data_IF_174945610390
#
_entry.id   IF_174945610390
#
_cell.length_a   1.000
_cell.length_b   1.000
_cell.length_c   1.000
_cell.angle_alpha   90.00
_cell.angle_beta   90.00
_cell.angle_gamma   90.00
#
_symmetry.space_group_name_H-M   'P 1'
#
loop_
_entity.id
_entity.type
_entity.pdbx_description
1 polymer ?
#
# COMPACT_ATOMS: atom_id res chain seq x y z
N UNK A 1 18.30 -21.10 -84.34
CA UNK A 1 19.13 -22.24 -84.54
C UNK A 1 18.71 -21.99 -83.06
N UNK A 2 19.04 -23.46 -82.84
CA UNK A 2 19.16 -24.12 -81.34
C UNK A 2 21.04 -23.94 -80.93
N UNK A 3 20.97 -24.05 -79.61
CA UNK A 3 22.24 -24.93 -78.65
C UNK A 3 22.64 -24.04 -77.61
N UNK A 4 21.51 -24.31 -76.20
CA UNK A 4 21.93 -25.73 -75.18
C UNK A 4 23.35 -25.13 -74.23
N UNK A 5 22.53 -25.06 -73.09
CA UNK A 5 22.96 -25.48 -71.67
C UNK A 5 24.55 -24.52 -71.11
N UNK A 6 24.21 -23.51 -69.76
CA UNK A 6 24.82 -23.73 -69.04
C UNK A 6 23.87 -23.43 -67.67
N UNK A 7 23.99 -24.81 -66.69
CA UNK A 7 22.74 -24.48 -65.78
C UNK A 7 23.62 -23.66 -64.31
N UNK A 8 22.89 -22.81 -64.16
CA UNK A 8 23.31 -22.22 -62.77
C UNK A 8 21.50 -22.01 -61.82
N UNK A 9 21.79 -23.54 -60.93
CA UNK A 9 20.16 -23.01 -60.11
C UNK A 9 20.73 -21.95 -59.04
N UNK A 10 20.12 -21.18 -58.92
CA UNK A 10 19.68 -20.15 -57.88
C UNK A 10 18.59 -20.64 -57.17
N UNK A 11 19.08 -21.04 -55.82
CA UNK A 11 18.02 -21.47 -54.70
C UNK A 11 18.00 -20.03 -53.84
N UNK A 12 17.07 -18.98 -54.32
CA UNK A 12 16.37 -18.06 -53.51
C UNK A 12 16.48 -18.62 -51.95
N UNK A 13 16.96 -18.79 -51.36
CA UNK A 13 16.34 -18.54 -49.72
C UNK A 13 16.13 -17.77 -49.33
N UNK A 14 15.12 -16.72 -49.37
CA UNK A 14 14.29 -15.70 -48.53
C UNK A 14 14.12 -16.11 -46.66
N UNK A 15 15.59 -15.31 -46.21
CA UNK A 15 15.67 -15.95 -45.13
C UNK A 15 14.24 -14.44 -44.42
N UNK A 16 13.51 -15.01 -43.93
CA UNK A 16 12.35 -13.99 -43.42
C UNK A 16 13.41 -13.87 -41.92
N UNK A 17 13.76 -12.66 -42.13
CA UNK A 17 14.42 -11.60 -40.26
C UNK A 17 13.39 -11.66 -39.61
N UNK A 18 12.84 -12.19 -38.56
CA UNK A 18 12.05 -11.81 -37.73
C UNK A 18 12.82 -11.06 -36.66
N UNK A 19 12.63 -9.49 -37.59
CA UNK A 19 13.37 -8.40 -36.46
C UNK A 19 12.56 -8.69 -35.03
N UNK A 20 13.05 -8.98 -34.04
CA UNK A 20 12.09 -9.02 -32.86
C UNK A 20 12.67 -7.60 -32.36
N UNK A 21 11.70 -6.79 -32.29
CA UNK A 21 11.74 -5.80 -31.70
C UNK A 21 11.78 -5.24 -30.30
N UNK A 22 13.05 -5.69 -29.57
CA UNK A 22 13.23 -5.02 -28.46
C UNK A 22 13.21 -4.19 -28.21
N UNK A 23 12.11 -3.83 -27.41
CA UNK A 23 11.87 -2.63 -27.15
C UNK A 23 12.26 -2.25 -25.96
N UNK A 24 13.82 -1.64 -25.96
CA UNK A 24 14.64 -1.17 -25.09
C UNK A 24 14.21 -0.35 -24.56
N UNK A 25 13.67 -0.78 -23.42
CA UNK A 25 12.98 0.54 -21.95
C UNK A 25 13.98 0.69 -21.59
N UNK A 26 14.30 2.58 -21.19
CA UNK A 26 15.55 2.88 -20.22
C UNK A 26 14.84 3.22 -19.27
N UNK A 27 15.79 2.49 -18.68
CA UNK A 27 15.83 2.37 -16.59
C UNK A 27 15.37 3.69 -16.14
N UNK A 28 14.46 2.94 -15.24
CA UNK A 28 13.75 4.26 -14.46
C UNK A 28 14.25 5.32 -14.08
N UNK A 29 14.16 6.43 -14.36
CA UNK A 29 14.83 7.62 -13.80
C UNK A 29 14.62 7.85 -11.93
N UNK A 30 15.18 8.59 -11.61
CA UNK A 30 15.07 9.48 -10.06
C UNK A 30 13.39 9.42 -9.92
N UNK A 31 13.01 10.38 -10.89
CA UNK A 31 11.61 10.61 -10.77
C UNK A 31 10.63 9.62 -10.66
N UNK A 32 10.64 8.53 -11.60
CA UNK A 32 10.24 7.46 -11.80
C UNK A 32 9.60 6.66 -10.83
N UNK A 33 11.18 6.39 -9.81
CA UNK A 33 11.46 5.81 -8.58
C UNK A 33 10.46 6.74 -7.26
N UNK A 34 10.55 7.63 -7.64
CA UNK A 34 9.90 8.78 -6.87
C UNK A 34 7.61 8.14 -6.65
N UNK A 35 7.89 7.78 -8.06
CA UNK A 35 6.05 7.63 -8.00
C UNK A 35 6.01 5.99 -7.80
N UNK A 36 7.02 5.32 -8.16
CA UNK A 36 7.03 3.82 -8.12
C UNK A 36 6.78 3.79 -6.12
N UNK A 37 7.91 4.12 -5.40
CA UNK A 37 7.92 4.11 -4.00
C UNK A 37 6.86 4.55 -3.62
N UNK A 38 6.39 5.55 -3.83
CA UNK A 38 4.93 6.38 -3.28
C UNK A 38 3.90 4.78 -4.42
N UNK A 39 3.61 4.91 -4.66
CA UNK A 39 2.47 3.67 -5.17
C UNK A 39 2.70 2.33 -4.78
N UNK A 40 3.64 1.73 -4.70
CA UNK A 40 3.92 0.38 -3.73
C UNK A 40 3.68 0.83 -2.72
N UNK A 41 4.14 1.74 -2.37
CA UNK A 41 4.06 2.51 -0.33
C UNK A 41 2.49 1.75 -0.15
N UNK A 42 1.79 3.07 -1.33
CA UNK A 42 0.55 2.78 -1.14
C UNK A 42 -0.65 1.45 -0.79
N UNK A 43 0.31 0.72 -1.65
CA UNK A 43 -0.88 -0.82 -1.46
C UNK A 43 -0.52 -1.48 -0.29
N UNK A 44 0.83 -1.21 0.42
CA UNK A 44 0.41 -1.36 2.33
C UNK A 44 -0.63 -0.58 3.07
N UNK A 45 -1.17 0.13 2.81
CA UNK A 45 -2.53 0.95 2.90
C UNK A 45 -3.49 0.59 2.56
N UNK A 46 -3.72 0.25 1.44
CA UNK A 46 -5.26 0.09 0.90
C UNK A 46 -5.59 -1.63 0.98
N UNK A 47 -4.53 -2.20 1.46
CA UNK A 47 -4.32 -4.04 1.68
C UNK A 47 -5.34 -3.67 3.82
N UNK A 48 -4.72 -2.94 4.09
CA UNK A 48 -5.79 -2.97 5.45
C UNK A 48 -6.84 -2.33 5.46
N UNK A 49 -7.07 -1.13 4.33
CA UNK A 49 -7.99 0.10 4.20
C UNK A 49 -9.68 -1.02 3.81
N UNK A 50 -8.87 -1.62 2.90
CA UNK A 50 -9.66 -2.87 2.56
C UNK A 50 -10.31 -3.73 3.37
N UNK A 51 -9.78 -4.23 4.10
CA UNK A 51 -10.35 -5.30 5.30
C UNK A 51 -11.14 -4.08 6.23
N UNK A 52 -10.45 -3.16 6.68
CA UNK A 52 -11.18 -1.97 7.67
C UNK A 52 -13.11 -1.62 6.76
N UNK A 53 -12.90 -1.78 5.42
CA UNK A 53 -13.98 -1.45 4.94
C UNK A 53 -15.00 -2.71 4.53
N UNK A 54 -14.70 -4.06 4.71
CA UNK A 54 -15.41 -4.93 4.96
C UNK A 54 -15.94 -4.90 6.23
N UNK A 55 -15.07 -4.73 7.44
CA UNK A 55 -15.37 -5.04 8.35
C UNK A 55 -16.67 -3.85 8.90
N UNK A 56 -16.51 -2.45 8.53
CA UNK A 56 -17.32 -1.58 8.53
C UNK A 56 -18.87 -1.54 7.84
N UNK A 57 -19.19 -2.68 6.73
CA UNK A 57 -19.93 -3.17 6.23
C UNK A 57 -20.92 -4.20 6.78
N UNK A 58 -20.09 -5.34 7.18
CA UNK A 58 -20.24 -6.21 8.51
C UNK A 58 -20.71 -5.98 9.67
N UNK A 59 -20.19 -4.53 10.30
CA UNK A 59 -20.89 -3.69 11.12
C UNK A 59 -22.04 -2.73 10.81
N UNK A 60 -22.16 -2.94 9.48
CA UNK A 60 -23.91 -2.12 9.04
C UNK A 60 -23.31 -0.62 9.28
N UNK A 61 -22.03 -0.26 9.27
CA UNK A 61 -21.72 1.28 9.94
C UNK A 61 -20.99 1.62 8.18
N UNK A 62 -21.98 3.01 7.83
CA UNK A 62 -22.21 3.50 6.38
C UNK A 62 -22.04 2.64 4.89
N UNK A 63 -22.58 1.53 5.42
CA UNK A 63 -22.54 0.28 4.75
C UNK A 63 -22.67 0.36 2.40
N UNK A 64 -23.21 1.18 2.75
CA UNK A 64 -23.70 1.25 1.26
C UNK A 64 -22.47 2.14 0.79
N UNK A 65 -21.90 2.95 1.52
CA UNK A 65 -20.36 4.39 0.89
C UNK A 65 -19.25 3.42 1.41
N UNK A 66 -19.13 2.31 2.89
CA UNK A 66 -18.31 1.90 2.64
C UNK A 66 -17.60 0.51 1.31
N UNK A 67 -19.08 0.13 0.98
CA UNK A 67 -19.69 -0.98 -0.59
C UNK A 67 -18.34 -0.30 -1.43
N UNK A 68 -19.16 1.09 -1.71
CA UNK A 68 -18.51 1.89 -2.86
C UNK A 68 -16.90 2.37 -2.51
N UNK A 69 -16.67 2.15 -1.82
CA UNK A 69 -15.14 2.60 -0.90
C UNK A 69 -14.36 1.50 -1.48
N UNK A 70 -14.62 0.40 -0.90
CA UNK A 70 -14.45 -0.82 -1.33
C UNK A 70 -14.13 -1.50 -2.19
N UNK A 71 -15.13 -1.27 -3.47
CA UNK A 71 -15.13 -1.10 -4.75
C UNK A 71 -13.51 -0.39 -5.33
N UNK A 72 -13.75 0.92 -5.43
CA UNK A 72 -12.81 1.59 -5.31
C UNK A 72 -11.50 1.36 -5.05
N UNK A 73 -11.62 0.77 -3.73
CA UNK A 73 -10.03 0.76 -3.06
C UNK A 73 -9.12 -1.08 -3.56
N UNK A 74 -10.34 -1.43 -3.91
CA UNK A 74 -9.55 -2.85 -4.28
C UNK A 74 -9.42 -2.81 -6.10
N UNK A 75 -10.44 -1.89 -6.77
CA UNK A 75 -9.46 -1.41 -8.22
C UNK A 75 -8.41 -0.86 -8.36
N UNK A 76 -8.52 -0.12 -7.56
CA UNK A 76 -7.08 1.04 -7.46
C UNK A 76 -5.78 -0.26 -7.20
N UNK A 77 -5.96 -0.81 -5.92
CA UNK A 77 -4.88 -1.78 -5.43
C UNK A 77 -4.54 -2.65 -6.67
N UNK A 78 -5.71 -3.55 -7.23
CA UNK A 78 -5.54 -4.37 -8.69
C UNK A 78 -4.78 -3.56 -9.82
N UNK A 79 -5.72 -2.76 -10.11
CA UNK A 79 -4.43 -1.77 -11.21
C UNK A 79 -3.15 -1.44 -10.92
N UNK A 80 -3.07 -0.76 -9.63
CA UNK A 80 -1.37 -0.15 -9.34
C UNK A 80 -0.23 -1.50 -8.97
N UNK A 81 -1.04 -2.96 -8.61
CA UNK A 81 -0.32 -4.08 -8.71
C UNK A 81 -0.10 -4.76 -9.76
N UNK A 82 -0.72 -4.81 -10.95
CA UNK A 82 -0.25 -4.57 -12.42
C UNK A 82 0.60 -3.96 -13.18
N UNK A 83 0.23 -2.34 -13.21
CA UNK A 83 1.15 -1.55 -13.13
C UNK A 83 2.42 -1.83 -13.08
N UNK A 84 2.42 -1.87 -11.29
CA UNK A 84 4.11 -1.77 -10.72
C UNK A 84 4.77 -3.38 -11.52
N UNK A 85 4.41 -3.97 -12.31
CA UNK A 85 4.60 -5.48 -13.11
C UNK A 85 5.27 -4.95 -14.00
N UNK A 86 4.19 -4.67 -14.70
CA UNK A 86 3.89 -4.44 -16.06
C UNK A 86 3.92 -3.19 -17.08
N UNK A 87 3.97 -2.05 -16.06
CA UNK A 87 4.20 -0.38 -16.33
C UNK A 87 2.71 -0.03 -16.84
N UNK A 88 2.27 1.23 -16.05
CA UNK A 88 1.21 1.77 -16.82
C UNK A 88 0.80 3.36 -16.98
N UNK A 89 0.94 3.88 -17.95
CA UNK A 89 0.97 5.36 -18.30
C UNK A 89 0.54 5.84 -17.42
N UNK A 90 -0.89 5.86 -17.50
CA UNK A 90 -1.81 6.55 -16.48
C UNK A 90 -1.84 6.86 -15.16
N UNK A 91 -0.79 5.63 -14.72
CA UNK A 91 -0.61 5.72 -13.39
C UNK A 91 1.23 6.76 -12.63
N UNK A 92 1.74 6.43 -13.95
CA UNK A 92 3.47 7.34 -14.41
C UNK A 92 4.24 5.86 -13.96
N UNK A 93 3.90 4.87 -14.22
CA UNK A 93 4.57 3.40 -13.91
C UNK A 93 5.40 3.00 -15.08
N UNK A 94 6.45 2.82 -15.23
CA UNK A 94 7.43 2.26 -15.93
C UNK A 94 7.63 0.51 -15.81
N UNK A 95 7.32 -0.78 -16.67
CA UNK A 95 7.38 -1.65 -16.61
C UNK A 95 8.70 -1.99 -15.60
N UNK A 96 8.98 -3.06 -15.00
CA UNK A 96 10.23 -3.91 -14.08
C UNK A 96 11.29 -4.66 -14.62
N UNK A 97 11.99 -4.80 -15.47
CA UNK A 97 13.14 -5.44 -15.99
C UNK A 97 13.17 -6.82 -14.86
N UNK A 98 13.59 -6.26 -13.38
CA UNK A 98 13.93 -6.96 -12.22
C UNK A 98 13.37 -8.09 -12.04
N UNK A 99 13.39 -8.98 -12.15
CA UNK A 99 13.01 -10.43 -12.28
C UNK A 99 13.23 -10.92 -10.76
N UNK A 100 14.09 -10.04 -10.05
CA UNK A 100 13.42 -10.44 -8.54
C UNK A 100 12.36 -9.40 -8.25
N UNK A 101 11.80 -8.57 -8.51
CA UNK A 101 10.91 -7.63 -7.95
C UNK A 101 9.30 -8.40 -8.74
N UNK A 102 9.63 -9.16 -10.03
CA UNK A 102 8.71 -9.94 -10.61
C UNK A 102 8.05 -10.69 -10.05
N UNK A 103 9.35 -11.79 -9.49
CA UNK A 103 8.93 -12.93 -8.73
C UNK A 103 8.32 -12.05 -6.99
N UNK A 104 8.44 -11.38 -7.26
CA UNK A 104 8.00 -10.66 -5.37
C UNK A 104 6.63 -10.24 -5.81
N UNK A 105 6.39 -9.64 -7.07
CA UNK A 105 4.87 -8.67 -7.25
C UNK A 105 3.95 -10.67 -7.42
N UNK A 106 4.83 -11.36 -8.08
CA UNK A 106 3.62 -12.52 -8.26
C UNK A 106 3.28 -13.36 -7.01
N UNK A 107 4.20 -13.24 -6.12
CA UNK A 107 3.80 -13.32 -4.84
C UNK A 107 2.95 -13.39 -4.39
N UNK A 108 2.76 -11.78 -4.38
CA UNK A 108 2.04 -10.66 -4.05
C UNK A 108 0.28 -11.22 -4.98
N UNK A 109 0.44 -11.32 -5.81
CA UNK A 109 -0.91 -11.60 -7.18
C UNK A 109 -1.24 -12.81 -6.80
N UNK A 110 -0.76 -14.02 -6.22
CA UNK A 110 -1.15 -15.37 -5.56
C UNK A 110 -2.11 -15.25 -4.57
N UNK A 111 -1.45 -14.14 -3.22
CA UNK A 111 -2.40 -13.84 -2.40
C UNK A 111 -3.46 -13.69 -2.37
N UNK A 112 -3.15 -11.92 -3.48
CA UNK A 112 -4.33 -11.30 -3.71
C UNK A 112 -5.53 -12.03 -4.92
N UNK A 113 -4.95 -13.10 -5.86
CA UNK A 113 -5.95 -14.66 -6.69
C UNK A 113 -6.87 -14.68 -5.28
N UNK A 114 -6.44 -14.50 -4.05
CA UNK A 114 -7.84 -15.39 -2.92
C UNK A 114 -8.41 -14.39 -2.37
N UNK A 115 -7.93 -13.34 -2.14
CA UNK A 115 -8.06 -11.79 -1.35
C UNK A 115 -9.59 -10.92 -2.41
N UNK A 116 -8.97 -10.84 -3.55
CA UNK A 116 -10.29 -10.30 -4.62
C UNK A 116 -11.43 -10.99 -4.77
N UNK A 117 -11.36 -12.11 -5.28
CA UNK A 117 -12.87 -12.51 -5.18
C UNK A 117 -13.98 -12.48 -3.90
N UNK A 118 -13.24 -12.77 -2.79
CA UNK A 118 -14.00 -12.59 -2.00
C UNK A 118 -14.42 -10.81 -1.80
N UNK A 119 -13.91 -9.96 -2.08
CA UNK A 119 -14.10 -8.65 -1.98
C UNK A 119 -14.99 -8.44 -3.08
N UNK A 120 -15.04 -9.03 -4.22
CA UNK A 120 -16.13 -9.20 -4.99
C UNK A 120 -17.44 -9.45 -5.26
N UNK A 121 -17.44 -10.79 -4.77
CA UNK A 121 -18.61 -11.70 -3.88
C UNK A 121 -19.21 -10.59 -2.86
N UNK A 122 -18.40 -9.47 -1.85
CA UNK A 122 -19.02 -9.00 -0.58
C UNK A 122 -19.64 -7.82 -2.01
N UNK A 123 -18.76 -7.19 -2.93
CA UNK A 123 -19.59 -5.52 -3.56
C UNK A 123 -20.43 -6.34 -4.10
N UNK A 124 -20.67 -7.32 -4.89
CA UNK A 124 -22.21 -8.16 -5.73
C UNK A 124 -23.50 -8.60 -4.71
N UNK A 125 -22.98 -8.97 -3.87
CA UNK A 125 -24.42 -9.60 -2.80
C UNK A 125 -24.71 -8.42 -1.87
N UNK A 126 -23.84 -7.36 -1.84
CA UNK A 126 -23.73 -6.08 -0.51
C UNK A 126 -23.82 -6.43 0.90
N UNK A 127 -23.29 -7.95 1.18
CA UNK A 127 -23.10 -8.54 2.72
C UNK A 127 -21.91 -9.21 2.79
N UNK A 128 -21.60 -9.23 4.09
CA UNK A 128 -20.37 -9.98 4.48
C UNK A 128 -20.63 -11.17 5.41
N UNK A 129 -20.17 -12.18 4.69
CA UNK A 129 -20.44 -13.70 5.35
C UNK A 129 -19.08 -13.63 6.35
N UNK A 130 -19.69 -14.69 7.59
CA UNK A 130 -18.36 -15.00 8.13
C UNK A 130 -16.93 -15.58 7.49
N UNK A 131 -17.14 -16.78 6.83
CA UNK A 131 -16.19 -16.94 5.59
C UNK A 131 -15.43 -16.05 4.98
N UNK A 132 -16.21 -15.20 4.56
CA UNK A 132 -15.62 -14.01 4.00
C UNK A 132 -14.14 -13.10 4.51
N UNK A 133 -15.53 -12.53 5.65
CA UNK A 133 -14.20 -12.08 6.80
C UNK A 133 -13.15 -12.85 7.15
N UNK A 134 -13.12 -13.89 7.14
CA UNK A 134 -12.29 -14.27 7.76
C UNK A 134 -11.51 -14.57 6.92
N UNK A 135 -11.80 -15.12 5.94
CA UNK A 135 -10.63 -14.91 4.04
C UNK A 135 -10.05 -14.25 4.21
N UNK A 136 -10.29 -12.56 4.28
CA UNK A 136 -9.55 -11.46 4.12
C UNK A 136 -9.03 -11.00 5.40
N UNK A 137 -9.26 -10.66 6.50
CA UNK A 137 -8.44 -11.24 7.38
C UNK A 137 -7.52 -12.01 7.59
N UNK A 138 -7.73 -13.10 7.27
CA UNK A 138 -6.38 -14.16 7.26
C UNK A 138 -5.40 -13.34 6.04
N UNK A 139 -5.87 -13.42 4.96
CA UNK A 139 -4.69 -12.97 3.61
C UNK A 139 -4.11 -11.45 4.14
N UNK A 140 -5.15 -10.78 4.89
CA UNK A 140 -4.39 -9.15 5.08
C UNK A 140 -2.66 -8.94 5.57
N UNK A 141 -2.54 -9.70 6.61
CA UNK A 141 -1.38 -9.96 7.12
C UNK A 141 -0.75 -10.42 6.57
N UNK A 142 -0.48 -11.54 5.50
CA UNK A 142 0.57 -11.95 4.70
C UNK A 142 0.63 -11.03 3.26
N UNK A 143 -0.55 -10.55 2.90
CA UNK A 143 0.01 -9.34 1.89
C UNK A 143 -0.15 -8.40 1.97
N UNK A 144 0.28 -7.74 3.28
CA UNK A 144 0.66 -6.44 3.36
C UNK A 144 2.12 -6.93 3.94
N UNK A 145 2.49 -8.14 4.12
CA UNK A 145 3.86 -8.44 4.07
C UNK A 145 4.51 -8.24 2.71
N UNK A 146 4.03 -9.34 2.23
CA UNK A 146 4.83 -9.00 0.74
C UNK A 146 4.98 -8.13 0.10
N UNK A 147 4.15 -6.90 0.36
CA UNK A 147 4.11 -5.73 -0.50
C UNK A 147 5.10 -5.10 0.26
N UNK A 148 5.27 -5.25 1.67
CA UNK A 148 6.41 -4.34 2.51
C UNK A 148 7.82 -5.25 2.03
N UNK A 149 7.64 -6.26 1.51
CA UNK A 149 9.15 -6.92 0.47
C UNK A 149 9.19 -6.40 -0.56
N UNK A 150 8.48 -6.23 -1.31
CA UNK A 150 8.27 -5.25 -2.76
C UNK A 150 8.85 -4.47 -2.72
N UNK A 151 8.38 -3.04 -1.41
CA UNK A 151 8.45 -1.64 -1.21
C UNK A 151 10.17 -2.25 -0.87
N UNK A 152 10.97 -2.50 0.01
CA UNK A 152 12.07 -2.89 0.06
C UNK A 152 12.91 -3.06 -0.87
N UNK A 153 12.40 -4.00 -2.05
CA UNK A 153 13.24 -4.25 -3.16
C UNK A 153 13.29 -2.81 -4.20
N UNK A 154 12.12 -2.23 -4.57
CA UNK A 154 12.09 -0.61 -5.31
C UNK A 154 13.25 0.37 -4.45
N UNK A 155 12.90 0.37 -3.33
CA UNK A 155 13.58 0.90 -2.59
C UNK A 155 15.35 0.68 -2.08
N UNK A 156 15.60 -0.29 -2.81
CA UNK A 156 17.08 -0.81 -3.07
C UNK A 156 17.49 -1.06 -4.61
N UNK A 157 16.59 -0.61 -5.89
CA UNK A 157 16.31 -0.20 -6.75
C UNK A 157 16.70 1.24 -7.46
N UNK A 158 16.12 1.95 -6.39
CA UNK A 158 16.08 3.15 -6.07
C UNK A 158 17.64 3.99 -5.86
N UNK A 159 18.15 3.20 -4.89
CA UNK A 159 19.44 3.51 -4.17
C UNK A 159 20.61 3.50 -5.08
N UNK A 160 20.30 2.16 -6.29
CA UNK A 160 21.37 2.15 -7.08
C UNK A 160 21.03 2.96 -8.58
N UNK A 161 19.71 3.60 -8.88
CA UNK A 161 20.00 4.66 -9.96
C UNK A 161 20.30 5.55 -10.06
N UNK A 162 20.83 5.94 -8.39
CA UNK A 162 21.51 7.33 -8.36
C UNK A 162 20.32 8.31 -7.32
N UNK A 163 19.49 7.55 -6.81
CA UNK A 163 18.15 8.39 -5.97
C UNK A 163 19.34 8.38 -4.98
N UNK A 164 20.19 8.75 -4.67
CA UNK A 164 20.66 9.17 -2.95
C UNK A 164 19.89 10.33 -2.18
N UNK A 165 18.92 9.53 -1.53
CA UNK A 165 18.15 10.30 -0.05
C UNK A 165 18.88 11.14 0.26
N UNK A 166 19.17 12.38 0.73
CA UNK A 166 19.75 12.89 1.97
C UNK A 166 19.70 11.67 3.13
N UNK A 167 20.76 11.67 4.29
CA UNK A 167 20.57 11.01 5.48
C UNK A 167 19.48 10.93 6.59
N UNK A 168 18.68 10.03 5.98
CA UNK A 168 17.68 10.35 7.04
C UNK A 168 16.30 10.69 5.85
N UNK A 169 16.33 10.91 4.66
CA UNK A 169 14.97 11.28 4.08
C UNK A 169 14.59 9.97 3.92
N UNK A 170 15.10 9.00 3.08
CA UNK A 170 14.30 7.49 2.71
C UNK A 170 13.54 6.91 4.08
N UNK A 171 14.46 7.07 5.29
CA UNK A 171 13.74 6.77 6.66
C UNK A 171 12.06 7.30 6.52
N UNK A 172 12.27 8.61 6.35
CA UNK A 172 11.44 9.93 7.05
C UNK A 172 10.13 9.71 5.94
N UNK A 173 10.50 9.51 4.52
CA UNK A 173 9.41 8.95 3.53
C UNK A 173 8.48 7.82 3.94
N UNK A 174 9.55 6.91 4.25
CA UNK A 174 8.78 4.96 4.28
C UNK A 174 7.88 5.38 5.81
N UNK A 175 8.61 5.79 6.41
CA UNK A 175 7.76 6.12 8.04
C UNK A 175 6.47 6.70 8.43
N UNK A 176 6.47 8.26 7.30
CA UNK A 176 5.27 9.33 7.53
C UNK A 176 4.45 8.12 6.11
N UNK A 177 4.70 7.47 5.05
CA UNK A 177 4.11 6.49 4.69
C UNK A 177 3.32 5.51 4.80
N UNK A 178 4.18 5.18 6.38
CA UNK A 178 3.75 4.36 7.01
C UNK A 178 2.52 4.49 8.15
N UNK A 179 2.46 5.54 8.78
CA UNK A 179 1.46 6.24 9.18
C UNK A 179 0.40 6.19 8.53
N UNK A 180 0.01 6.82 7.42
CA UNK A 180 -1.14 6.28 6.79
C UNK A 180 -1.74 4.90 6.77
N UNK A 181 -0.73 3.86 6.92
CA UNK A 181 -1.06 2.27 6.81
C UNK A 181 -1.47 2.30 8.19
N UNK A 182 -0.70 2.52 9.35
CA UNK A 182 -1.47 2.01 10.60
C UNK A 182 -2.34 2.73 10.89
N UNK A 183 -2.54 4.38 10.43
CA UNK A 183 -4.01 4.94 11.14
C UNK A 183 -5.48 3.64 10.49
N UNK A 184 -5.11 2.80 9.51
CA UNK A 184 -5.79 2.20 8.49
C UNK A 184 -6.05 0.79 9.45
N UNK A 185 -5.06 0.31 9.56
CA UNK A 185 -4.23 -0.93 10.61
C UNK A 185 -5.03 -0.96 12.14
N UNK A 186 -4.94 -0.42 12.49
CA UNK A 186 -5.78 0.26 14.04
C UNK A 186 -7.28 0.16 13.69
N UNK A 187 -7.60 0.98 13.07
CA UNK A 187 -9.52 0.79 12.51
C UNK A 187 -9.51 -0.60 11.94
N UNK A 188 -9.09 -1.25 11.63
CA UNK A 188 -9.08 -2.80 11.31
C UNK A 188 -9.19 -3.57 12.05
N UNK A 189 -8.07 -3.46 13.02
CA UNK A 189 -7.84 -4.41 14.21
C UNK A 189 -9.07 -3.77 15.11
N UNK A 190 -9.36 -2.82 15.27
CA UNK A 190 -10.70 -1.98 15.98
C UNK A 190 -12.04 -2.48 15.63
N UNK A 191 -11.95 -3.08 14.14
CA UNK A 191 -13.15 -3.06 13.85
C UNK A 191 -13.47 -5.07 14.14
N UNK A 192 -12.30 -5.58 13.92
CA UNK A 192 -12.52 -7.10 13.98
C UNK A 192 -12.56 -7.44 15.56
N UNK A 193 -12.02 -6.67 16.15
CA UNK A 193 -12.41 -7.27 17.71
C UNK A 193 -14.24 -6.64 18.13
N UNK A 194 -14.71 -5.48 17.42
CA UNK A 194 -15.77 -5.82 17.63
C UNK A 194 -17.25 -6.53 17.16
N UNK A 195 -15.80 -7.15 16.01
CA UNK A 195 -16.89 -8.27 15.21
C UNK A 195 -16.33 -9.54 16.05
N UNK A 196 -15.60 -9.45 17.03
CA UNK A 196 -15.70 -10.86 17.27
C UNK A 196 -14.55 -11.82 17.27
N UNK A 197 -13.50 -11.28 16.20
CA UNK A 197 -12.93 -12.05 15.13
C UNK A 197 -11.71 -12.14 15.74
N UNK A 198 -10.90 -13.01 16.03
CA UNK A 198 -9.90 -13.05 16.78
C UNK A 198 -8.96 -12.45 17.80
N UNK A 199 -10.29 -11.99 18.58
CA UNK A 199 -10.05 -10.63 19.69
C UNK A 199 -8.87 -10.18 21.12
N UNK A 200 -8.34 -11.65 20.92
CA UNK A 200 -6.93 -11.21 21.91
C UNK A 200 -5.95 -11.03 20.78
N UNK A 201 -5.33 -12.02 19.89
CA UNK A 201 -4.66 -11.43 18.88
C UNK A 201 -5.17 -9.79 17.99
N UNK A 202 -6.35 -9.42 18.02
CA UNK A 202 -6.17 -8.23 17.54
C UNK A 202 -5.93 -7.06 18.46
N UNK A 203 -6.78 -7.12 19.62
CA UNK A 203 -6.03 -6.34 20.83
C UNK A 203 -4.26 -6.43 21.08
N UNK A 204 -3.60 -7.19 20.82
CA UNK A 204 -2.35 -7.47 20.87
C UNK A 204 -1.82 -6.82 19.55
N UNK A 205 -2.17 -6.90 18.11
CA UNK A 205 -1.92 -6.25 17.12
C UNK A 205 -2.62 -4.42 17.46
N UNK A 206 -3.61 -4.27 18.00
CA UNK A 206 -3.57 -2.92 17.80
C UNK A 206 -3.09 -2.22 18.92
N UNK A 207 -2.63 -2.98 20.25
CA UNK A 207 -1.55 -1.85 21.06
C UNK A 207 0.02 -2.01 20.18
N UNK A 208 0.24 -3.00 19.95
CA UNK A 208 1.46 -2.56 18.74
C UNK A 208 1.67 -1.56 17.81
N UNK A 209 0.27 -1.61 17.12
CA UNK A 209 0.10 -0.55 15.71
C UNK A 209 -0.19 0.65 16.75
N UNK A 210 -0.62 1.07 17.73
CA UNK A 210 -1.17 2.43 18.41
C UNK A 210 0.28 2.64 18.63
N UNK A 211 1.13 2.39 19.48
CA UNK A 211 2.06 2.61 19.82
C UNK A 211 3.34 2.49 18.99
N UNK A 212 3.53 1.83 17.62
CA UNK A 212 4.48 2.00 16.75
C UNK A 212 3.78 3.41 16.38
N UNK A 213 2.36 3.94 16.29
CA UNK A 213 2.20 5.03 15.31
C UNK A 213 2.56 6.02 16.17
N UNK A 214 2.17 6.71 17.44
CA UNK A 214 2.75 7.06 18.17
C UNK A 214 4.21 7.47 18.17
N UNK A 215 4.79 6.42 18.60
CA UNK A 215 6.53 6.67 18.71
C UNK A 215 6.82 7.34 17.07
N UNK A 216 6.46 6.80 15.94
CA UNK A 216 6.87 7.09 14.81
C UNK A 216 6.45 8.87 14.23
N UNK A 217 5.50 9.09 14.97
CA UNK A 217 4.73 10.76 14.46
C UNK A 217 5.75 11.33 15.69
N UNK A 218 5.87 11.25 16.94
CA UNK A 218 6.81 11.63 17.78
C UNK A 218 8.16 11.82 16.86
N UNK A 219 9.02 10.84 16.42
CA UNK A 219 10.10 10.68 15.78
C UNK A 219 10.03 11.29 14.32
N UNK A 220 9.08 11.74 14.01
CA UNK A 220 8.93 12.46 12.45
C UNK A 220 8.71 13.65 13.11
N UNK A 221 8.30 14.52 14.26
CA UNK A 221 8.61 15.65 14.77
C UNK A 221 10.27 16.35 15.31
N UNK A 222 10.58 15.46 15.99
CA UNK A 222 11.45 15.76 16.98
C UNK A 222 12.76 14.69 16.52
N UNK A 223 12.74 13.54 16.22
CA UNK A 223 13.73 12.75 15.67
C UNK A 223 13.99 11.51 16.31
N UNK A 224 14.32 10.27 15.71
CA UNK A 224 14.42 9.34 16.55
C UNK A 224 15.43 8.66 16.07
N UNK A 225 16.97 8.31 16.32
CA UNK A 225 18.06 7.49 16.15
C UNK A 225 17.67 6.00 15.70
N UNK A 226 16.83 5.45 16.30
CA UNK A 226 16.53 3.90 16.96
C UNK A 226 15.76 3.81 15.13
N UNK A 227 15.07 4.50 15.15
CA UNK A 227 13.93 4.84 13.52
C UNK A 227 14.73 5.40 12.63
N UNK A 228 16.52 6.08 12.65
CA UNK A 228 16.85 6.81 11.71
C UNK A 228 16.18 8.05 11.41
N UNK A 229 15.25 8.78 12.11
CA UNK A 229 14.77 9.64 12.20
C UNK A 229 15.19 11.05 12.36
N UNK A 230 15.63 12.27 11.62
CA UNK A 230 16.61 13.04 11.99
C UNK A 230 15.41 14.47 12.89
N UNK A 231 13.80 13.96 12.75
CA UNK A 231 13.67 15.12 12.91
C UNK A 231 13.67 16.03 12.05
N UNK A 232 12.11 16.78 12.20
CA UNK A 232 11.70 17.61 10.94
C UNK A 232 12.24 18.68 11.21
N UNK A 233 12.90 19.92 9.50
CA UNK A 233 13.26 21.29 10.09
C UNK A 233 12.19 22.36 9.70
N UNK A 234 11.41 21.84 8.63
CA UNK A 234 10.85 22.47 7.54
C UNK A 234 9.65 22.55 8.44
N UNK A 235 9.03 24.17 8.68
CA UNK A 235 8.13 24.47 10.10
C UNK A 235 6.96 23.87 9.79
N UNK A 236 6.48 24.62 7.81
CA UNK A 236 5.50 23.92 7.14
C UNK A 236 4.71 22.52 7.05
N UNK A 237 5.50 21.79 7.65
CA UNK A 237 6.01 20.49 7.95
C UNK A 237 5.19 19.79 9.05
N UNK A 238 6.22 20.82 10.28
CA UNK A 238 5.76 20.93 11.63
C UNK A 238 4.54 21.05 11.46
N UNK A 239 3.95 22.20 10.89
CA UNK A 239 2.51 23.02 11.64
C UNK A 239 1.70 21.62 10.90
N UNK A 240 1.90 21.24 9.93
CA UNK A 240 0.86 19.82 9.28
C UNK A 240 1.43 18.50 10.20
N UNK A 241 2.28 18.19 10.92
CA UNK A 241 2.49 17.21 11.71
C UNK A 241 1.69 17.17 13.68
N UNK A 242 1.33 18.97 13.55
CA UNK A 242 0.97 19.64 14.43
C UNK A 242 -1.21 19.19 14.43
N UNK A 243 -1.11 19.38 13.29
CA UNK A 243 -2.35 19.05 12.72
C UNK A 243 -2.74 17.70 13.06
N UNK A 244 -1.98 16.41 12.48
CA UNK A 244 -1.67 15.39 12.81
C UNK A 244 -1.66 15.01 14.30
N UNK A 245 -1.10 15.62 14.94
CA UNK A 245 -0.99 15.31 16.16
C UNK A 245 -2.20 15.45 17.19
N UNK A 246 -3.05 16.46 16.91
CA UNK A 246 -4.61 17.17 17.22
C UNK A 246 -5.47 16.29 17.26
N UNK A 247 -5.27 15.52 15.59
CA UNK A 247 -6.53 14.61 15.48
C UNK A 247 -5.83 12.90 16.51
N UNK A 248 -4.76 12.90 16.09
CA UNK A 248 -4.11 11.89 17.32
C UNK A 248 -4.30 11.45 18.64
N UNK A 249 -4.36 12.96 19.08
CA UNK A 249 -4.88 12.92 20.60
C UNK A 249 -6.39 12.34 20.90
N UNK A 250 -7.12 12.73 19.96
CA UNK A 250 -8.25 12.33 19.57
C UNK A 250 -8.72 10.89 19.50
N UNK A 251 -8.08 10.09 18.87
CA UNK A 251 -7.81 9.28 18.00
C UNK A 251 -7.15 7.62 19.18
N UNK A 252 -6.33 8.55 19.59
CA UNK A 252 -5.54 7.86 20.81
C UNK A 252 -6.23 7.08 21.63
N UNK A 253 -7.00 7.23 22.55
CA UNK A 253 -8.07 6.88 23.69
C UNK A 253 -9.02 6.17 23.16
N UNK A 254 -9.89 6.07 22.14
CA UNK A 254 -10.48 4.95 21.14
C UNK A 254 -9.70 3.71 20.97
N UNK A 255 -8.43 3.65 20.58
CA UNK A 255 -8.17 2.45 20.04
C UNK A 255 -7.19 2.08 21.32
N UNK A 256 -6.88 2.60 22.39
CA UNK A 256 -5.99 2.12 23.48
C UNK A 256 -7.31 1.80 24.17
N UNK A 257 -8.81 2.08 24.24
CA UNK A 257 -9.96 1.11 24.77
C UNK A 257 -9.95 -0.03 24.14
N UNK A 258 -10.11 -0.18 23.00
CA UNK A 258 -10.49 -1.06 21.93
C UNK A 258 -9.08 -2.26 21.99
N UNK A 259 -7.94 -1.78 22.77
CA UNK A 259 -6.79 -2.75 22.90
C UNK A 259 -6.70 -3.21 24.42
N UNK A 260 -7.39 -2.38 25.74
CA UNK A 260 -7.35 -2.67 26.71
C UNK A 260 -7.68 -4.54 27.26
N UNK A 261 -7.03 -5.65 27.84
CA UNK A 261 -7.54 -6.68 28.02
C UNK A 261 -8.60 -6.29 28.40
N UNK A 262 -8.86 -5.55 29.27
CA UNK A 262 -10.55 -5.40 30.28
C UNK A 262 -11.81 -5.06 29.11
N UNK A 263 -11.37 -4.84 28.16
CA UNK A 263 -12.35 -4.46 27.45
C UNK A 263 -13.12 -5.24 27.06
N UNK A 264 -14.38 -5.82 26.81
CA UNK A 264 -15.04 -7.32 26.56
C UNK A 264 -16.28 -7.19 25.40
N UNK A 265 -16.75 -5.42 25.44
CA UNK A 265 -17.56 -5.33 24.33
C UNK A 265 -17.02 -3.58 23.79
N UNK A 266 -17.37 -3.51 22.93
CA UNK A 266 -17.12 -2.51 21.84
C UNK A 266 -18.62 -1.43 21.77
N UNK A 267 -19.26 -0.82 22.41
CA UNK A 267 -20.31 -0.11 21.75
C UNK A 267 -20.42 0.40 20.70
N UNK A 268 -21.89 0.73 19.64
CA UNK A 268 -21.95 1.28 18.48
C UNK A 268 -22.08 2.40 18.36
N UNK A 269 -21.34 3.37 19.54
CA UNK A 269 -20.72 4.94 19.53
C UNK A 269 -19.26 4.62 19.36
N UNK A 270 -18.34 3.94 20.13
CA UNK A 270 -17.23 3.87 20.09
C UNK A 270 -16.55 3.54 18.77
N UNK A 271 -17.71 2.24 18.04
CA UNK A 271 -17.54 1.72 16.78
C UNK A 271 -17.64 2.80 15.40
N UNK A 272 -18.41 4.20 16.08
CA UNK A 272 -19.01 5.03 15.21
C UNK A 272 -17.49 6.31 14.82
N UNK A 273 -17.33 6.50 16.15
CA UNK A 273 -16.09 7.49 16.75
C UNK A 273 -14.84 6.83 16.09
N UNK A 274 -14.57 5.95 15.98
CA UNK A 274 -13.43 5.43 15.83
C UNK A 274 -13.13 5.63 13.87
N UNK A 275 -14.86 4.90 13.25
CA UNK A 275 -15.24 4.89 11.86
C UNK A 275 -15.11 6.88 11.63
N UNK A 276 -16.03 7.39 11.98
CA UNK A 276 -15.39 9.03 11.59
C UNK A 276 -14.41 9.61 12.13
N UNK A 277 -13.64 9.77 12.89
CA UNK A 277 -12.20 9.69 13.19
C UNK A 277 -10.75 9.49 12.56
N UNK A 278 -11.40 8.24 12.18
CA UNK A 278 -9.81 7.88 10.99
C UNK A 278 -9.68 8.53 9.44
N UNK A 279 -10.98 8.66 8.68
CA UNK A 279 -10.89 9.73 7.54
C UNK A 279 -10.24 10.73 8.07
N UNK A 280 -10.09 11.33 8.50
CA UNK A 280 -9.63 13.28 8.81
C UNK A 280 -8.11 12.86 9.46
N UNK A 281 -7.78 11.68 10.38
CA UNK A 281 -6.40 11.30 10.59
C UNK A 281 -5.74 11.06 9.03
N UNK A 282 -6.06 9.85 8.42
CA UNK A 282 -5.69 9.57 7.21
C UNK A 282 -5.58 10.54 6.07
N UNK A 283 -6.45 11.87 5.79
CA UNK A 283 -6.37 12.23 4.87
C UNK A 283 -5.11 13.42 5.63
N UNK A 284 -4.96 13.92 6.95
CA UNK A 284 -4.11 14.51 7.20
C UNK A 284 -2.52 14.12 7.21
N UNK A 285 -2.90 12.76 7.50
CA UNK A 285 -1.36 12.34 7.23
C UNK A 285 -0.72 12.10 5.63
N UNK A 286 -1.61 11.79 4.91
CA UNK A 286 -1.34 12.26 3.60
C UNK A 286 -0.75 13.42 2.92
N UNK A 287 -1.54 14.42 3.65
CA UNK A 287 -0.89 15.54 3.47
C UNK A 287 0.36 15.87 3.87
N UNK A 288 0.77 15.42 5.40
CA UNK A 288 2.11 15.41 5.48
C UNK A 288 2.88 15.17 4.67
N UNK A 289 2.40 13.32 3.99
CA UNK A 289 3.25 12.30 3.19
C UNK A 289 3.88 13.57 2.23
N UNK A 290 2.64 13.98 1.85
CA UNK A 290 3.09 15.05 0.46
C UNK A 290 4.04 16.40 0.33
N UNK A 291 4.00 16.62 1.24
CA UNK A 291 4.83 18.00 1.89
C UNK A 291 6.48 17.32 1.87
N UNK A 292 6.92 16.18 2.32
CA UNK A 292 7.64 15.41 2.20
C UNK A 292 8.45 15.16 1.35
N UNK A 293 7.02 14.45 0.39
CA UNK A 293 7.63 13.88 -1.15
C UNK A 293 8.25 15.34 -1.88
N UNK A 294 7.41 16.70 -1.50
CA UNK A 294 8.10 18.10 -2.25
C UNK A 294 9.20 18.41 -2.10
N UNK A 295 9.27 18.47 -0.46
CA UNK A 295 10.52 18.94 -0.24
C UNK A 295 11.97 17.51 -0.81
N UNK A 296 11.53 16.76 -0.65
CA UNK A 296 12.64 15.29 -1.17
C UNK A 296 12.82 15.95 -2.38
N UNK A 297 12.04 16.29 -3.23
CA UNK A 297 12.37 16.92 -4.73
C UNK A 297 13.00 17.98 -5.18
N UNK A 298 13.61 18.92 -3.94
CA UNK A 298 13.83 20.22 -4.01
C UNK A 298 15.56 19.85 -4.48
#
# INVERSE_FOLDING_TARGET
MKLYNLVVRLFVLCGLALASVTACYAAPSAADYGVILNLSGKQRMLTQKMTKEVALIALNVDAEKNLKNLAGTSALFDKTLKGLKDGDSSLGLPATDSKRIVRQLDKVAGIWAEFYPAIQAITASKAVSQEQLSTIAAKNLPLLKQMNKAVGLYEKEAKKSGLEAAPGLAATLNLSGKQRMLSQKMSKEFFLIALGHDVEKNKLNLLETYSLFDRTLKGLKDGDEVLGLPGTKPQHILDQLEVVSGLWVKFKPLVEKGADYKTTALSAEQINQVAASNLPLLKQMNAAVKLYEKEAAK
#
